data_IF_252741940276
#
_entry.id   IF_252741940276
#
_cell.length_a   1.000
_cell.length_b   1.000
_cell.length_c   1.000
_cell.angle_alpha   90.00
_cell.angle_beta   90.00
_cell.angle_gamma   90.00
#
_symmetry.space_group_name_H-M   'P 1'
#
loop_
_entity.id
_entity.type
_entity.pdbx_description
1 polymer ?
#
# COMPACT_ATOMS: atom_id res chain seq x y z
N UNK A 1 -21.55 0.37 11.83
CA UNK A 1 -22.28 -0.33 10.88
C UNK A 1 -21.33 -0.78 9.52
N UNK A 2 -22.18 -2.10 9.18
CA UNK A 2 -21.17 -2.74 8.64
C UNK A 2 -20.91 -1.71 7.18
N UNK A 3 -19.51 -1.88 6.92
CA UNK A 3 -18.46 -1.39 6.08
C UNK A 3 -19.53 -1.45 4.56
N UNK A 4 -19.43 -0.51 4.06
CA UNK A 4 -20.25 -0.62 2.32
C UNK A 4 -19.73 -0.46 1.30
N UNK A 5 -19.72 -0.94 0.41
CA UNK A 5 -19.88 -0.79 -1.77
C UNK A 5 -20.36 -0.79 -2.19
N UNK A 6 -21.12 0.17 -2.98
CA UNK A 6 -21.84 0.38 -3.50
C UNK A 6 -21.07 0.33 -5.54
N UNK A 7 -21.34 -0.67 -6.12
CA UNK A 7 -21.26 -0.32 -7.71
C UNK A 7 -22.88 0.10 -8.13
N UNK A 8 -21.97 1.29 -8.57
CA UNK A 8 -23.43 1.87 -9.59
C UNK A 8 -22.55 1.84 -11.11
N UNK A 9 -24.03 1.18 -12.38
CA UNK A 9 -23.74 1.21 -13.61
C UNK A 9 -24.72 -0.02 -14.67
N UNK A 10 -24.33 -0.09 -15.90
CA UNK A 10 -25.38 -1.01 -16.46
C UNK A 10 -24.87 -2.35 -16.29
N UNK A 11 -25.74 -2.71 -16.23
CA UNK A 11 -25.44 -4.51 -16.72
C UNK A 11 -26.08 -4.78 -18.11
N UNK A 12 -24.85 -5.65 -18.43
CA UNK A 12 -25.67 -6.29 -19.98
C UNK A 12 -25.63 -7.53 -20.26
N UNK A 13 -25.94 -8.01 -21.29
CA UNK A 13 -26.19 -9.29 -21.51
C UNK A 13 -25.40 -9.71 -22.53
N UNK A 14 -24.14 -10.27 -22.03
CA UNK A 14 -23.27 -10.21 -23.31
C UNK A 14 -23.70 -11.89 -24.23
N UNK A 15 -23.80 -11.72 -25.71
CA UNK A 15 -24.19 -12.47 -26.50
C UNK A 15 -23.09 -12.56 -27.28
N UNK A 16 -22.43 -13.83 -27.07
CA UNK A 16 -20.76 -13.79 -27.82
C UNK A 16 -20.93 -15.14 -28.87
N UNK A 17 -20.59 -14.60 -30.13
CA UNK A 17 -20.50 -15.72 -31.16
C UNK A 17 -19.26 -15.62 -31.64
N UNK A 18 -18.99 -17.03 -31.98
CA UNK A 18 -17.85 -17.35 -32.48
C UNK A 18 -18.10 -17.56 -33.72
N UNK A 19 -16.63 -16.82 -34.82
CA UNK A 19 -17.17 -17.31 -36.27
C UNK A 19 -15.55 -17.75 -36.47
N UNK A 20 -15.76 -18.46 -37.67
CA UNK A 20 -14.07 -18.83 -38.40
C UNK A 20 -13.67 -17.62 -38.83
N UNK A 21 -14.67 -17.20 -39.89
CA UNK A 21 -14.45 -15.57 -39.86
C UNK A 21 -15.29 -14.49 -39.95
N UNK A 22 -15.11 -12.97 -39.89
CA UNK A 22 -16.31 -11.87 -39.98
C UNK A 22 -16.82 -11.92 -41.18
N UNK A 23 -18.72 -11.84 -41.38
CA UNK A 23 -19.30 -12.17 -42.65
C UNK A 23 -18.74 -10.47 -42.90
N UNK A 24 -18.95 -9.84 -44.39
CA UNK A 24 -18.55 -9.49 -45.44
C UNK A 24 -20.15 -8.64 -45.15
N UNK A 25 -20.15 -7.42 -45.38
CA UNK A 25 -21.79 -6.88 -45.91
C UNK A 25 -22.65 -7.27 -46.49
N UNK A 26 -23.74 -8.06 -46.22
CA UNK A 26 -24.50 -8.59 -46.86
C UNK A 26 -24.69 -9.86 -47.00
N UNK A 27 -23.59 -10.69 -46.24
CA UNK A 27 -22.99 -11.85 -46.02
C UNK A 27 -23.67 -12.78 -45.00
N UNK A 28 -24.41 -13.27 -44.79
CA UNK A 28 -24.63 -14.56 -43.55
C UNK A 28 -23.36 -15.76 -43.97
N UNK A 29 -23.38 -16.05 -42.35
CA UNK A 29 -22.09 -16.89 -42.06
C UNK A 29 -22.39 -17.92 -40.95
N UNK A 30 -22.38 -18.76 -40.82
CA UNK A 30 -22.64 -19.66 -39.46
C UNK A 30 -21.37 -19.67 -38.31
N UNK A 31 -21.99 -19.44 -37.11
CA UNK A 31 -21.64 -19.47 -36.27
C UNK A 31 -20.79 -20.84 -35.26
N UNK A 32 -19.60 -20.94 -35.26
CA UNK A 32 -19.29 -22.45 -34.63
C UNK A 32 -19.22 -22.63 -33.06
N UNK A 33 -19.49 -21.34 -32.52
CA UNK A 33 -19.62 -21.63 -30.77
C UNK A 33 -20.57 -20.06 -30.43
N UNK A 34 -21.23 -20.72 -29.40
CA UNK A 34 -22.07 -19.43 -29.10
C UNK A 34 -22.23 -19.77 -27.38
N UNK A 35 -21.98 -18.34 -27.10
CA UNK A 35 -22.08 -18.27 -25.34
C UNK A 35 -23.08 -17.35 -24.92
N UNK A 36 -23.52 -17.13 -23.93
CA UNK A 36 -24.19 -16.06 -23.52
C UNK A 36 -23.70 -15.77 -21.58
N UNK A 37 -23.45 -14.61 -21.58
CA UNK A 37 -23.37 -14.51 -19.93
C UNK A 37 -23.77 -12.87 -19.43
N UNK A 38 -23.75 -12.49 -17.83
CA UNK A 38 -23.48 -11.55 -17.68
C UNK A 38 -22.41 -10.16 -17.90
N UNK A 39 -22.57 -9.68 -18.21
CA UNK A 39 -21.54 -8.19 -18.40
C UNK A 39 -21.51 -7.30 -18.01
N UNK A 40 -21.15 -6.00 -17.81
CA UNK A 40 -20.91 -4.76 -17.68
C UNK A 40 -19.88 -4.51 -16.76
N UNK A 41 -19.33 -3.43 -16.83
CA UNK A 41 -18.13 -3.33 -16.00
C UNK A 41 -18.21 -2.90 -14.69
N UNK A 42 -19.18 -2.32 -13.86
CA UNK A 42 -20.09 -2.06 -12.85
C UNK A 42 -19.97 -3.78 -12.12
N UNK A 43 -20.81 -4.05 -12.94
CA UNK A 43 -21.51 -5.88 -12.74
C UNK A 43 -20.01 -6.32 -12.57
N UNK A 44 -19.39 -6.83 -13.50
CA UNK A 44 -17.82 -7.53 -13.26
C UNK A 44 -16.93 -6.95 -12.05
N UNK A 45 -16.88 -5.63 -11.87
CA UNK A 45 -15.96 -5.07 -10.33
C UNK A 45 -16.74 -5.92 -9.31
N UNK A 46 -18.39 -5.73 -9.18
CA UNK A 46 -19.11 -5.83 -8.10
C UNK A 46 -19.10 -7.52 -7.71
N UNK A 47 -18.78 -8.56 -8.77
CA UNK A 47 -18.58 -9.98 -8.38
C UNK A 47 -17.22 -9.93 -8.17
N UNK A 48 -16.51 -9.90 -9.01
CA UNK A 48 -14.91 -9.45 -8.61
C UNK A 48 -14.50 -9.43 -6.78
N UNK A 49 -15.27 -8.30 -6.19
CA UNK A 49 -15.27 -7.91 -5.16
C UNK A 49 -15.72 -8.78 -4.27
N UNK A 50 -16.90 -9.13 -4.84
CA UNK A 50 -17.56 -10.10 -3.45
C UNK A 50 -17.01 -11.71 -3.46
N UNK A 51 -16.39 -12.14 -4.82
CA UNK A 51 -15.71 -13.58 -4.49
C UNK A 51 -14.56 -13.35 -3.76
N UNK A 52 -14.10 -12.24 -3.20
CA UNK A 52 -13.21 -12.10 -2.01
C UNK A 52 -13.49 -11.72 -0.75
N UNK A 53 -14.79 -11.84 -0.76
CA UNK A 53 -15.44 -11.93 0.83
C UNK A 53 -15.17 -13.53 1.46
N UNK A 54 -14.44 -13.14 2.80
CA UNK A 54 -14.76 -14.45 3.52
C UNK A 54 -16.10 -14.95 4.07
N UNK A 55 -16.95 -13.68 4.44
CA UNK A 55 -18.48 -14.35 4.79
C UNK A 55 -19.66 -12.77 4.43
N UNK A 56 -20.81 -13.24 4.38
CA UNK A 56 -21.53 -12.02 4.19
C UNK A 56 -21.81 -11.20 4.88
N UNK A 57 -21.17 -11.16 6.42
CA UNK A 57 -21.51 -10.00 7.14
C UNK A 57 -20.39 -9.12 7.79
N UNK A 58 -19.20 -9.49 6.78
CA UNK A 58 -17.69 -8.49 6.40
C UNK A 58 -17.89 -7.18 6.26
N UNK A 59 -18.47 -7.05 5.36
CA UNK A 59 -19.07 -5.80 4.84
C UNK A 59 -20.27 -6.11 3.56
N UNK A 60 -20.88 -5.25 2.98
CA UNK A 60 -22.29 -5.14 2.30
C UNK A 60 -21.58 -4.82 0.85
N UNK A 61 -21.76 -5.58 -0.13
CA UNK A 61 -21.53 -4.90 -1.69
C UNK A 61 -23.17 -5.22 -2.33
N UNK A 62 -23.06 -4.03 -2.76
CA UNK A 62 -24.13 -3.67 -3.31
C UNK A 62 -24.31 -3.95 -5.30
N UNK A 63 -24.63 -4.07 -6.15
CA UNK A 63 -24.82 -3.65 -7.31
C UNK A 63 -25.92 -3.00 -7.74
N UNK A 64 -25.57 -1.67 -7.96
CA UNK A 64 -26.81 -1.12 -8.78
C UNK A 64 -26.75 -0.58 -9.84
N UNK A 65 -27.88 -1.74 -10.73
CA UNK A 65 -28.26 -1.23 -12.31
C UNK A 65 -29.26 -1.81 -12.79
N UNK A 66 -29.69 -1.25 -14.10
CA UNK A 66 -31.18 -1.43 -13.74
C UNK A 66 -31.19 -2.70 -15.07
N UNK A 67 -32.37 -3.80 -14.41
CA UNK A 67 -32.52 -4.71 -15.47
C UNK A 67 -34.07 -4.46 -16.31
N UNK A 68 -34.36 -5.07 -17.17
CA UNK A 68 -35.69 -4.62 -18.36
C UNK A 68 -36.40 -5.60 -18.05
N UNK A 69 -37.58 -5.61 -18.63
CA UNK A 69 -38.44 -6.36 -18.67
C UNK A 69 -38.21 -8.01 -19.43
N UNK A 70 -37.84 -8.49 -19.10
CA UNK A 70 -37.29 -9.83 -19.57
C UNK A 70 -37.22 -10.88 -18.46
N UNK A 71 -37.02 -12.31 -18.82
CA UNK A 71 -36.97 -13.23 -18.04
C UNK A 71 -35.77 -12.87 -16.71
N UNK A 72 -35.00 -12.19 -16.48
CA UNK A 72 -34.36 -11.90 -15.54
C UNK A 72 -34.25 -10.52 -14.68
N UNK A 73 -35.26 -9.90 -15.08
CA UNK A 73 -35.78 -8.15 -14.74
C UNK A 73 -37.08 -8.13 -14.64
N UNK A 74 -37.60 -7.18 -13.71
CA UNK A 74 -39.25 -7.09 -13.62
C UNK A 74 -39.11 -4.68 -13.61
N UNK A 75 -38.22 -4.39 -13.87
CA UNK A 75 -38.40 -3.25 -13.58
C UNK A 75 -37.89 -2.02 -14.46
N UNK A 76 -38.39 -2.49 -15.83
CA UNK A 76 -38.49 -1.32 -16.74
C UNK A 76 -39.34 -1.32 -17.96
N UNK A 77 -40.20 -0.56 -18.66
CA UNK A 77 -40.50 -1.15 -19.99
C UNK A 77 -39.41 -0.85 -21.35
N UNK A 78 -38.45 -1.24 -21.36
CA UNK A 78 -36.82 -1.70 -21.92
C UNK A 78 -36.95 -3.29 -21.65
N UNK A 79 -36.45 -3.85 -22.52
CA UNK A 79 -35.04 -4.64 -22.13
C UNK A 79 -34.11 -5.20 -21.70
N UNK A 80 -33.26 -5.52 -20.91
CA UNK A 80 -31.86 -5.62 -20.45
C UNK A 80 -31.09 -5.16 -21.88
N UNK A 81 -30.13 -4.33 -21.40
CA UNK A 81 -28.87 -3.89 -22.04
C UNK A 81 -28.08 -4.99 -22.39
N UNK A 82 -27.96 -5.18 -23.96
CA UNK A 82 -27.05 -6.49 -24.73
C UNK A 82 -25.99 -6.13 -25.51
N UNK A 83 -24.68 -6.63 -25.32
CA UNK A 83 -23.91 -6.22 -26.01
C UNK A 83 -23.83 -7.81 -26.54
N UNK A 84 -23.85 -7.86 -28.17
CA UNK A 84 -23.70 -8.65 -29.25
C UNK A 84 -22.25 -8.55 -29.63
N UNK A 85 -21.53 -9.66 -29.38
CA UNK A 85 -20.30 -9.76 -29.45
C UNK A 85 -19.73 -10.96 -30.41
N UNK A 86 -19.45 -10.44 -31.88
CA UNK A 86 -18.89 -11.42 -32.48
C UNK A 86 -16.95 -11.42 -32.66
N UNK A 87 -16.68 -12.84 -32.52
CA UNK A 87 -15.32 -13.35 -31.57
C UNK A 87 -14.77 -13.83 -33.54
N UNK A 88 -13.58 -13.74 -34.00
CA UNK A 88 -13.25 -14.51 -35.11
C UNK A 88 -11.80 -15.39 -34.45
N UNK A 89 -12.71 -16.58 -34.46
CA UNK A 89 -11.39 -17.65 -34.07
C UNK A 89 -10.46 -17.76 -34.46
N UNK A 90 -9.96 -17.36 -35.40
CA UNK A 90 -8.59 -17.18 -36.44
C UNK A 90 -7.64 -16.25 -35.91
N UNK A 91 -8.40 -14.82 -35.69
CA UNK A 91 -7.18 -13.79 -35.50
C UNK A 91 -7.62 -13.94 -34.13
N UNK A 92 -8.96 -13.90 -33.34
CA UNK A 92 -8.65 -13.50 -31.96
C UNK A 92 -9.35 -12.32 -31.98
N UNK A 93 -9.78 -11.37 -33.22
CA UNK A 93 -10.40 -10.17 -33.13
C UNK A 93 -11.94 -10.26 -32.85
N UNK A 94 -12.53 -8.91 -32.53
CA UNK A 94 -14.02 -8.90 -32.18
C UNK A 94 -14.23 -7.59 -32.66
N UNK A 95 -16.18 -7.52 -32.84
CA UNK A 95 -16.56 -7.03 -33.26
C UNK A 95 -17.46 -6.98 -32.06
N UNK A 96 -18.49 -5.41 -31.55
CA UNK A 96 -18.71 -5.36 -30.39
C UNK A 96 -20.11 -4.45 -30.91
N UNK A 97 -21.50 -4.79 -30.46
CA UNK A 97 -22.58 -4.08 -30.98
C UNK A 97 -23.01 -4.04 -29.40
N UNK A 98 -23.62 -2.73 -29.15
CA UNK A 98 -24.20 -2.50 -27.82
C UNK A 98 -25.06 -1.56 -27.82
N UNK A 99 -26.54 -2.54 -27.59
CA UNK A 99 -27.44 -1.87 -27.07
C UNK A 99 -27.52 -1.53 -25.42
N UNK A 100 -28.25 -0.52 -25.34
CA UNK A 100 -27.72 0.45 -23.81
C UNK A 100 -29.69 -0.39 -23.03
N UNK A 101 -30.27 -0.48 -23.98
CA UNK A 101 -31.94 -1.44 -23.06
C UNK A 101 -32.15 -0.41 -21.84
N UNK A 102 -32.69 -1.00 -21.04
CA UNK A 102 -32.93 -0.60 -19.58
C UNK A 102 -31.99 0.28 -18.91
N UNK A 103 -30.35 0.35 -19.10
CA UNK A 103 -29.41 0.95 -19.00
C UNK A 103 -29.46 2.62 -18.74
N UNK A 104 -30.39 2.85 -20.13
CA UNK A 104 -30.65 4.52 -20.54
C UNK A 104 -31.13 5.16 -19.58
N UNK A 105 -32.07 4.37 -18.90
CA UNK A 105 -33.03 4.83 -17.68
C UNK A 105 -32.41 5.00 -16.16
N UNK A 106 -31.06 4.33 -15.90
CA UNK A 106 -30.07 4.68 -15.00
C UNK A 106 -29.91 6.05 -14.96
N UNK A 107 -30.28 6.95 -14.59
CA UNK A 107 -30.12 8.61 -14.54
C UNK A 107 -29.66 9.13 -13.06
N UNK A 108 -29.03 9.75 -13.12
CA UNK A 108 -28.93 10.36 -11.72
C UNK A 108 -29.66 10.62 -10.51
N UNK A 109 -30.94 10.83 -10.62
CA UNK A 109 -32.18 11.00 -9.50
C UNK A 109 -32.21 9.78 -9.30
N UNK A 110 -32.24 7.94 -10.39
CA UNK A 110 -32.66 7.14 -9.94
C UNK A 110 -31.43 6.16 -9.03
N UNK A 111 -30.03 7.15 -9.30
CA UNK A 111 -28.82 6.47 -8.17
C UNK A 111 -28.76 7.14 -6.66
N UNK A 112 -29.42 8.91 -6.86
CA UNK A 112 -29.46 9.19 -5.71
C UNK A 112 -30.90 8.40 -5.03
N UNK A 113 -31.62 7.89 -5.59
CA UNK A 113 -33.14 7.46 -5.02
C UNK A 113 -32.90 6.14 -4.24
N UNK A 114 -31.86 5.45 -5.07
CA UNK A 114 -31.24 4.20 -4.70
C UNK A 114 -30.41 4.10 -3.67
N UNK A 115 -28.98 5.60 -3.66
CA UNK A 115 -28.64 5.30 -2.42
C UNK A 115 -29.05 6.33 -0.97
N UNK A 116 -30.19 6.54 -1.26
CA UNK A 116 -31.05 7.29 -0.40
C UNK A 116 -32.19 6.18 0.39
N UNK A 117 -32.16 4.84 -0.64
CA UNK A 117 -33.01 4.14 0.23
C UNK A 117 -32.32 2.99 1.02
N UNK A 118 -30.59 3.03 0.45
CA UNK A 118 -29.72 2.52 1.45
C UNK A 118 -29.31 2.92 2.53
N UNK A 119 -29.99 4.09 3.46
CA UNK A 119 -29.79 5.01 4.36
C UNK A 119 -29.03 4.16 5.87
N UNK A 120 -27.85 4.51 5.21
CA UNK A 120 -26.72 4.77 6.51
C UNK A 120 -25.16 4.10 5.32
N UNK A 121 -25.02 4.64 4.12
CA UNK A 121 -23.60 4.35 4.06
C UNK A 121 -22.87 5.51 3.92
N UNK A 122 -22.03 5.53 4.42
CA UNK A 122 -21.20 6.69 4.77
C UNK A 122 -20.05 6.68 3.11
N UNK A 123 -20.52 7.32 2.43
CA UNK A 123 -20.34 7.88 1.15
C UNK A 123 -18.44 7.10 0.52
N UNK A 124 -18.09 6.12 0.07
CA UNK A 124 -17.39 5.61 -1.00
C UNK A 124 -17.11 6.17 -2.46
N UNK A 125 -17.08 7.42 -2.60
CA UNK A 125 -17.18 8.11 -3.90
C UNK A 125 -15.66 8.28 -4.28
N UNK A 126 -14.74 7.41 -4.79
CA UNK A 126 -13.27 7.39 -5.29
C UNK A 126 -12.92 6.65 -6.11
N UNK A 127 -13.73 6.35 -7.31
CA UNK A 127 -12.93 5.64 -8.25
C UNK A 127 -13.74 6.08 -9.82
N UNK A 128 -13.59 7.44 -10.35
CA UNK A 128 -13.61 7.66 -11.90
C UNK A 128 -12.40 6.81 -12.53
N UNK A 129 -13.51 5.75 -13.33
CA UNK A 129 -12.78 5.23 -14.75
C UNK A 129 -12.52 6.24 -15.74
N UNK A 130 -11.26 6.83 -16.14
CA UNK A 130 -10.93 7.41 -17.01
C UNK A 130 -10.39 6.96 -18.15
N UNK A 131 -10.97 6.61 -19.00
CA UNK A 131 -9.60 5.80 -20.19
C UNK A 131 -8.97 6.70 -20.98
N UNK A 132 -7.38 6.93 -20.71
CA UNK A 132 -7.01 7.93 -21.75
C UNK A 132 -6.82 7.23 -22.96
N UNK A 133 -6.97 7.59 -24.01
CA UNK A 133 -6.45 6.95 -25.57
C UNK A 133 -5.95 8.42 -26.35
N UNK A 134 -4.76 8.02 -26.25
CA UNK A 134 -3.58 8.82 -26.75
C UNK A 134 -2.28 9.07 -26.07
N UNK A 135 -1.20 8.61 -27.66
CA UNK A 135 0.28 9.13 -26.95
C UNK A 135 0.37 10.29 -26.75
N UNK A 136 0.09 10.06 -25.26
CA UNK A 136 0.58 11.77 -24.88
C UNK A 136 1.66 10.91 -23.27
N UNK A 137 2.65 11.62 -23.66
CA UNK A 137 3.70 11.24 -22.27
C UNK A 137 2.83 10.99 -20.82
N UNK A 138 3.14 10.16 -20.43
CA UNK A 138 2.42 9.66 -19.67
C UNK A 138 2.40 10.33 -18.48
N UNK A 139 3.98 10.78 -18.48
CA UNK A 139 4.10 11.51 -16.98
C UNK A 139 3.93 13.27 -17.17
N UNK A 140 4.13 13.52 -18.07
CA UNK A 140 3.21 14.83 -18.18
C UNK A 140 1.98 15.17 -17.72
N UNK A 141 1.11 14.57 -18.16
CA UNK A 141 -0.37 14.27 -17.76
C UNK A 141 -0.87 13.62 -16.29
N UNK A 142 -0.16 13.39 -15.47
CA UNK A 142 0.02 12.26 -14.60
C UNK A 142 -0.17 13.82 -13.61
N UNK A 143 0.97 14.75 -13.63
CA UNK A 143 0.85 15.99 -12.83
C UNK A 143 -0.24 16.93 -13.11
N UNK A 144 -0.99 17.13 -14.55
CA UNK A 144 -2.17 17.65 -14.92
C UNK A 144 -3.38 16.82 -13.96
N UNK A 145 -3.74 15.44 -14.16
CA UNK A 145 -4.41 14.95 -13.31
C UNK A 145 -4.88 15.17 -11.88
N UNK A 146 -3.37 15.19 -11.15
CA UNK A 146 -3.00 15.40 -9.56
C UNK A 146 -4.42 16.45 -9.19
N UNK A 147 -4.30 17.74 -9.75
CA UNK A 147 -5.09 18.96 -9.56
C UNK A 147 -6.56 18.50 -9.57
N UNK A 148 -7.16 17.29 -10.10
CA UNK A 148 -8.69 17.05 -10.33
C UNK A 148 -8.33 15.65 -9.34
N UNK A 149 -7.61 14.87 -9.12
CA UNK A 149 -7.70 13.36 -8.55
C UNK A 149 -6.38 13.66 -7.28
N UNK A 150 -6.40 13.22 -6.09
CA UNK A 150 -5.60 13.16 -5.13
C UNK A 150 -4.80 12.01 -5.37
N UNK A 151 -4.86 10.78 -5.98
CA UNK A 151 -4.26 9.44 -6.08
C UNK A 151 -4.66 9.20 -8.25
N UNK A 152 -3.95 8.89 -8.56
CA UNK A 152 -3.86 8.29 -9.59
C UNK A 152 -3.16 6.81 -9.67
N UNK A 153 -3.97 5.73 -10.57
CA UNK A 153 -3.60 4.71 -10.97
C UNK A 153 -3.77 4.15 -11.89
N UNK A 154 -2.63 3.65 -13.14
CA UNK A 154 -2.77 3.83 -14.35
C UNK A 154 -2.55 1.78 -14.17
N UNK A 155 -3.38 0.78 -15.03
CA UNK A 155 -2.87 -0.34 -15.25
C UNK A 155 -1.88 -0.40 -16.50
N UNK A 156 -1.07 -1.61 -16.56
CA UNK A 156 -0.47 -1.49 -17.33
C UNK A 156 0.04 -3.20 -18.09
N UNK A 157 -0.83 -3.86 -18.01
CA UNK A 157 -1.93 -4.91 -18.27
C UNK A 157 -0.29 -5.65 -17.61
N UNK A 158 0.20 -6.58 -18.47
CA UNK A 158 1.52 -7.47 -18.16
C UNK A 158 2.38 -7.25 -17.41
N UNK A 159 2.72 -5.81 -17.02
CA UNK A 159 3.41 -4.77 -16.69
C UNK A 159 3.13 -4.35 -14.71
N UNK A 160 2.08 -5.06 -14.73
CA UNK A 160 1.42 -4.63 -13.56
C UNK A 160 0.67 -3.37 -13.43
N UNK A 161 0.85 -1.93 -12.58
CA UNK A 161 0.60 -0.57 -12.52
C UNK A 161 1.23 0.39 -12.15
N UNK A 162 0.90 1.28 -12.12
CA UNK A 162 2.07 2.74 -11.94
C UNK A 162 0.61 3.30 -10.89
N UNK A 163 1.35 3.95 -9.72
CA UNK A 163 0.72 5.08 -9.12
C UNK A 163 1.08 5.86 -8.94
N UNK A 164 0.70 7.37 -8.77
CA UNK A 164 1.12 8.34 -8.14
C UNK A 164 -0.33 9.12 -7.31
N UNK A 165 0.63 9.37 -6.08
CA UNK A 165 -0.56 10.91 -5.26
C UNK A 165 0.17 11.93 -4.88
N UNK A 166 -0.38 12.49 -4.38
CA UNK A 166 -0.35 14.14 -3.34
C UNK A 166 0.98 14.06 -2.57
N UNK A 167 1.42 13.06 -1.77
CA UNK A 167 2.54 13.02 -1.11
C UNK A 167 3.43 11.76 -1.82
N UNK A 168 3.69 11.15 -2.74
CA UNK A 168 4.25 10.62 -3.47
C UNK A 168 5.55 11.89 -4.14
N UNK A 169 6.59 11.71 -4.16
CA UNK A 169 7.69 12.70 -4.75
C UNK A 169 7.89 12.19 -5.96
N UNK A 170 7.78 10.84 -6.65
CA UNK A 170 7.56 10.49 -7.90
C UNK A 170 6.57 9.42 -8.12
N UNK A 171 5.68 8.97 -9.73
CA UNK A 171 5.30 7.90 -9.86
C UNK A 171 6.24 6.36 -9.11
N UNK A 172 5.03 5.85 -8.55
CA UNK A 172 5.42 4.31 -7.99
C UNK A 172 5.05 3.51 -8.90
N UNK A 173 5.89 2.54 -9.40
CA UNK A 173 6.32 1.16 -10.11
C UNK A 173 5.77 -0.38 -9.42
N UNK A 174 4.75 -1.10 -9.77
CA UNK A 174 4.13 -1.77 -8.70
C UNK A 174 4.27 -2.82 -9.69
N UNK A 175 5.49 -3.85 -9.99
CA UNK A 175 5.44 -4.96 -10.23
C UNK A 175 4.76 -6.23 -9.62
N UNK A 176 4.43 -7.29 -10.15
CA UNK A 176 3.98 -8.40 -9.51
C UNK A 176 5.36 -9.17 -9.96
N UNK A 177 5.76 -10.33 -8.35
CA UNK A 177 6.58 -11.24 -8.58
C UNK A 177 6.45 -12.21 -9.50
N UNK A 178 7.45 -12.66 -9.91
CA UNK A 178 7.71 -14.05 -10.86
C UNK A 178 6.89 -15.11 -10.55
N UNK A 179 6.67 -15.50 -8.95
CA UNK A 179 5.68 -16.62 -8.91
C UNK A 179 4.40 -16.40 -9.21
N UNK A 180 4.45 -15.38 -9.28
CA UNK A 180 2.73 -14.81 -10.00
C UNK A 180 2.29 -14.11 -11.36
N UNK A 181 3.33 -14.87 -12.24
CA UNK A 181 3.00 -14.09 -13.09
C UNK A 181 2.75 -15.56 -14.01
N UNK A 182 1.53 -15.45 -14.44
CA UNK A 182 0.92 -16.39 -15.27
C UNK A 182 1.74 -17.21 -16.51
N UNK A 183 1.72 -18.73 -16.09
CA UNK A 183 2.68 -19.66 -17.05
C UNK A 183 1.75 -19.65 -18.47
N UNK A 184 1.10 -19.43 -18.21
CA UNK A 184 -0.11 -19.67 -19.31
C UNK A 184 -1.63 -18.57 -19.47
N UNK A 185 -1.22 -17.49 -20.66
CA UNK A 185 -2.52 -16.62 -20.48
C UNK A 185 -3.79 -17.55 -21.57
N UNK A 186 -4.60 -17.50 -21.12
CA UNK A 186 -5.82 -18.35 -22.05
C UNK A 186 -6.87 -17.07 -22.17
N UNK A 187 -7.18 -15.93 -21.52
CA UNK A 187 -8.18 -14.69 -21.76
C UNK A 187 -8.07 -13.71 -21.10
N UNK A 188 -7.72 -12.98 -21.74
CA UNK A 188 -7.72 -11.53 -20.99
C UNK A 188 -8.84 -10.75 -20.42
N UNK A 189 -10.31 -11.28 -21.23
CA UNK A 189 -11.00 -10.21 -21.02
C UNK A 189 -11.72 -10.36 -19.14
N UNK A 190 -12.34 -9.12 -19.03
CA UNK A 190 -12.26 -8.53 -17.46
C UNK A 190 -11.54 -8.75 -16.66
N UNK A 191 -9.85 -8.82 -16.88
CA UNK A 191 -8.82 -8.32 -16.38
C UNK A 191 -8.92 -7.18 -15.44
N UNK A 192 -9.16 -6.00 -15.74
CA UNK A 192 -8.92 -4.31 -15.28
C UNK A 192 -10.13 -4.83 -14.47
N UNK A 193 -11.56 -5.19 -15.02
CA UNK A 193 -12.69 -5.37 -13.92
C UNK A 193 -12.44 -5.82 -12.60
N UNK A 194 -11.42 -7.16 -12.74
CA UNK A 194 -11.07 -8.16 -11.93
C UNK A 194 -9.98 -7.45 -10.96
N UNK A 195 -9.02 -6.57 -11.54
CA UNK A 195 -8.39 -5.32 -11.00
C UNK A 195 -9.05 -4.68 -9.72
N UNK A 196 -9.65 -3.62 -10.34
CA UNK A 196 -10.59 -2.64 -9.83
C UNK A 196 -11.57 -3.34 -8.88
N UNK A 197 -12.33 -4.50 -8.93
CA UNK A 197 -13.00 -5.05 -8.08
C UNK A 197 -12.27 -5.37 -7.16
N UNK A 198 -10.69 -6.16 -7.10
CA UNK A 198 -9.88 -6.45 -6.15
C UNK A 198 -9.63 -5.08 -5.53
N UNK A 199 -9.00 -4.26 -5.41
CA UNK A 199 -8.84 -3.37 -5.23
C UNK A 199 -9.92 -2.03 -4.45
N UNK A 200 -11.23 -1.99 -5.01
CA UNK A 200 -12.17 -1.60 -3.74
C UNK A 200 -12.52 -2.65 -2.94
N UNK A 201 -12.46 -4.03 -3.27
CA UNK A 201 -12.38 -4.62 -1.81
C UNK A 201 -11.54 -4.56 -0.79
N UNK A 202 -9.96 -4.32 -0.78
CA UNK A 202 -9.09 -4.15 -0.12
C UNK A 202 -9.03 -2.64 0.26
N UNK A 203 -9.56 -1.75 -0.01
CA UNK A 203 -10.01 -0.20 -0.27
C UNK A 203 -11.04 -0.53 1.05
N UNK A 204 -12.33 -1.29 0.83
CA UNK A 204 -13.57 -1.48 1.71
C UNK A 204 -12.76 -2.35 2.99
N UNK A 205 -12.35 -3.34 3.02
CA UNK A 205 -12.16 -4.18 3.88
C UNK A 205 -11.15 -2.61 5.23
N UNK A 206 -9.87 -2.41 4.44
CA UNK A 206 -8.97 -1.07 5.31
C UNK A 206 -9.75 0.23 5.49
N UNK A 207 -10.97 1.07 5.04
CA UNK A 207 -11.44 2.14 5.51
C UNK A 207 -11.59 2.50 6.83
N UNK A 208 -10.80 2.82 7.37
CA UNK A 208 -10.50 3.49 8.10
C UNK A 208 -11.70 5.32 8.73
N UNK A 209 -11.37 5.54 9.28
CA UNK A 209 -11.73 7.54 9.27
C UNK A 209 -10.67 8.18 7.88
N UNK A 210 -9.33 7.75 7.74
CA UNK A 210 -8.43 8.51 7.07
C UNK A 210 -7.96 7.89 6.01
N UNK A 211 -7.74 8.24 4.64
CA UNK A 211 -6.90 7.67 3.66
C UNK A 211 -6.00 6.71 3.96
N UNK A 212 -6.14 5.89 3.47
CA UNK A 212 -4.42 4.96 2.94
C UNK A 212 -3.31 5.45 2.86
N UNK A 213 -2.29 5.10 3.47
CA UNK A 213 -0.91 5.58 3.16
C UNK A 213 -0.51 5.00 1.88
N UNK A 214 0.46 5.91 1.47
CA UNK A 214 0.82 5.37 0.11
C UNK A 214 1.68 3.88 -0.02
N UNK A 215 1.88 3.29 1.47
CA UNK A 215 2.77 2.20 1.53
C UNK A 215 1.60 1.11 1.38
N UNK A 216 0.63 1.41 1.90
CA UNK A 216 -1.00 0.72 2.41
C UNK A 216 -1.58 0.66 0.86
N UNK A 217 -1.51 1.79 0.09
CA UNK A 217 -2.28 1.33 -1.38
C UNK A 217 -0.76 0.79 -2.25
N UNK A 218 0.01 1.00 -2.21
CA UNK A 218 0.67 0.35 -2.79
C UNK A 218 0.84 -1.08 -2.95
N UNK A 219 0.76 -1.59 -1.40
CA UNK A 219 0.35 -3.40 -1.51
C UNK A 219 -1.09 -4.08 -1.67
N UNK A 220 -2.24 -2.57 -1.93
CA UNK A 220 -3.52 -3.17 -2.19
C UNK A 220 -3.38 -2.94 -3.40
N UNK A 221 -3.13 -2.35 -4.19
CA UNK A 221 -2.83 -1.90 -5.43
C UNK A 221 -1.62 -3.51 -6.25
N UNK A 222 -1.18 -3.61 -5.43
CA UNK A 222 -0.41 -5.41 -6.13
C UNK A 222 -0.78 -6.19 -5.81
N UNK A 223 -1.98 -6.61 -5.01
CA UNK A 223 -2.70 -7.90 -4.65
C UNK A 223 -3.74 -7.99 -5.39
N UNK A 224 -4.28 -6.15 -6.63
CA UNK A 224 -5.27 -6.21 -6.87
C UNK A 224 -4.50 -7.05 -8.66
N UNK A 225 -3.33 -6.55 -8.71
CA UNK A 225 -2.63 -6.83 -10.18
C UNK A 225 -2.73 -8.28 -9.73
N UNK A 226 -2.30 -9.15 -8.89
CA UNK A 226 -1.72 -10.38 -8.72
C UNK A 226 -3.30 -11.47 -8.70
N UNK A 227 -4.44 -10.70 -8.41
CA UNK A 227 -5.69 -10.98 -8.69
C UNK A 227 -6.18 -11.20 -10.14
N UNK A 228 -5.63 -10.15 -10.51
CA UNK A 228 -6.21 -9.85 -11.61
C UNK A 228 -5.20 -10.78 -13.12
N UNK A 229 -4.45 -10.95 -12.65
CA UNK A 229 -2.91 -12.29 -13.27
C UNK A 229 -3.35 -13.48 -13.17
N UNK A 230 -4.36 -14.01 -12.10
CA UNK A 230 -4.84 -15.20 -11.75
C UNK A 230 -6.17 -15.35 -13.14
N UNK A 231 -6.88 -13.92 -12.93
CA UNK A 231 -8.10 -14.08 -14.22
C UNK A 231 -7.87 -14.57 -15.43
N UNK A 232 -6.86 -14.37 -15.67
CA UNK A 232 -6.04 -14.06 -17.18
C UNK A 232 -5.81 -15.81 -17.29
N UNK A 233 -6.11 -17.02 -16.35
CA UNK A 233 -5.37 -18.12 -16.67
C UNK A 233 -7.19 -19.10 -17.21
N UNK A 234 -8.17 -18.34 -17.30
CA UNK A 234 -9.68 -19.14 -17.33
C UNK A 234 -10.27 -18.29 -18.53
N UNK A 235 -10.83 -18.93 -19.18
CA UNK A 235 -12.04 -18.47 -20.32
C UNK A 235 -12.97 -17.40 -20.01
N UNK A 236 -13.45 -16.61 -20.06
CA UNK A 236 -14.61 -15.99 -19.99
C UNK A 236 -14.43 -14.71 -18.74
N UNK A 237 -15.44 -13.88 -18.81
CA UNK A 237 -15.19 -12.74 -17.72
C UNK A 237 -15.76 -12.52 -16.67
N UNK A 238 -16.73 -13.26 -15.87
CA UNK A 238 -16.81 -13.45 -14.68
C UNK A 238 -15.99 -14.62 -13.99
N UNK A 239 -16.58 -15.77 -14.77
CA UNK A 239 -16.17 -17.23 -14.37
C UNK A 239 -14.89 -17.34 -14.79
N UNK A 240 -13.73 -16.03 -15.19
CA UNK A 240 -12.46 -16.25 -14.83
C UNK A 240 -12.22 -16.08 -13.16
N UNK A 241 -12.94 -15.10 -12.17
CA UNK A 241 -12.47 -14.41 -11.33
C UNK A 241 -12.49 -15.99 -10.03
N UNK A 242 -11.00 -15.95 -9.41
CA UNK A 242 -11.03 -16.46 -8.43
C UNK A 242 -11.44 -16.44 -7.04
N UNK A 243 -12.17 -17.49 -6.37
CA UNK A 243 -12.66 -17.30 -5.02
C UNK A 243 -11.90 -16.92 -4.26
N UNK A 244 -12.21 -16.43 -3.16
CA UNK A 244 -11.29 -16.28 -1.92
C UNK A 244 -10.43 -17.47 -1.71
N UNK A 245 -10.63 -18.40 -1.54
CA UNK A 245 -10.66 -20.18 -0.97
C UNK A 245 -9.50 -20.44 -1.91
N UNK A 246 -9.34 -20.11 -3.25
CA UNK A 246 -8.40 -20.34 -4.63
C UNK A 246 -7.39 -19.50 -4.27
N UNK A 247 -7.21 -18.75 -3.76
CA UNK A 247 -6.16 -17.58 -3.95
C UNK A 247 -5.03 -18.11 -2.41
N UNK A 248 -4.11 -17.56 -3.13
CA UNK A 248 -2.65 -17.68 -1.61
C UNK A 248 -2.72 -17.36 -0.79
N UNK A 249 -2.44 -17.63 0.33
CA UNK A 249 -3.25 -17.10 2.12
C UNK A 249 -2.43 -15.44 1.76
N UNK A 250 -1.51 -15.51 1.63
CA UNK A 250 -0.86 -14.15 1.08
C UNK A 250 -2.24 -12.88 0.80
N UNK A 251 -2.89 -13.38 -0.37
CA UNK A 251 -4.17 -12.34 -0.80
C UNK A 251 -5.24 -12.49 0.31
N UNK A 252 -5.57 -13.39 1.07
CA UNK A 252 -6.87 -13.83 1.85
C UNK A 252 -6.71 -13.09 3.32
N UNK A 253 -5.24 -12.53 3.84
CA UNK A 253 -5.20 -12.33 4.89
C UNK A 253 -6.07 -10.71 4.81
N UNK A 254 -7.12 -10.04 5.67
CA UNK A 254 -7.28 -8.97 6.22
C UNK A 254 -7.18 -7.63 6.24
N UNK A 255 -5.61 -8.48 7.45
CA UNK A 255 -4.70 -7.00 7.61
C UNK A 255 -3.08 -7.80 6.81
N UNK A 256 -3.04 -6.91 5.48
CA UNK A 256 -2.05 -7.65 5.45
C UNK A 256 -0.96 -7.09 6.29
N UNK A 257 -0.21 -8.41 6.30
CA UNK A 257 1.15 -8.09 7.14
C UNK A 257 2.18 -7.64 6.19
N UNK A 258 1.76 -6.13 6.46
CA UNK A 258 2.72 -5.32 5.59
C UNK A 258 3.85 -5.75 5.96
N UNK A 259 4.39 -6.19 4.54
CA UNK A 259 5.71 -6.41 4.64
C UNK A 259 6.34 -5.05 4.34
N UNK A 260 6.45 -3.56 4.68
CA UNK A 260 6.17 -2.60 4.87
C UNK A 260 6.96 -2.10 3.70
N UNK A 261 7.95 -2.54 2.94
CA UNK A 261 9.42 -2.19 2.43
C UNK A 261 9.96 -0.94 3.06
N UNK A 262 8.89 -0.14 3.19
CA UNK A 262 9.28 0.97 4.57
C UNK A 262 9.33 0.41 6.24
N UNK A 263 10.46 0.65 7.03
CA UNK A 263 10.44 0.37 8.10
C UNK A 263 9.89 1.13 9.02
N UNK A 264 9.08 0.26 9.65
CA UNK A 264 8.23 1.08 11.20
C UNK A 264 9.10 1.87 12.09
N UNK A 265 10.47 2.32 11.36
CA UNK A 265 11.18 3.01 12.48
C UNK A 265 13.14 3.17 11.90
N UNK A 266 13.76 4.04 11.30
CA UNK A 266 14.79 4.26 11.16
C UNK A 266 15.74 4.06 12.09
N UNK A 267 17.05 3.42 12.13
CA UNK A 267 18.12 3.44 12.57
C UNK A 267 19.10 3.63 11.55
N UNK A 268 20.18 4.84 11.96
CA UNK A 268 21.04 5.65 11.11
C UNK A 268 22.51 4.81 11.81
N UNK A 269 23.79 4.22 11.26
CA UNK A 269 24.92 4.41 12.13
C UNK A 269 25.89 5.16 11.66
N UNK A 270 26.64 6.04 12.39
CA UNK A 270 27.17 7.09 12.27
C UNK A 270 28.91 6.89 13.28
N UNK A 271 29.87 7.73 12.44
CA UNK A 271 30.72 7.38 13.25
C UNK A 271 31.75 7.22 12.16
N UNK A 272 33.65 7.51 12.62
CA UNK A 272 34.57 7.71 11.67
C UNK A 272 34.74 6.06 10.81
N UNK A 273 35.85 6.12 9.77
CA UNK A 273 35.68 4.67 8.63
C UNK A 273 36.29 4.06 9.80
N UNK A 274 35.98 2.64 10.07
CA UNK A 274 36.81 1.41 10.47
C UNK A 274 36.39 1.22 12.00
N UNK A 275 35.18 2.42 12.47
CA UNK A 275 35.09 2.24 13.98
C UNK A 275 34.34 0.78 14.53
N UNK A 276 33.82 0.44 13.61
CA UNK A 276 32.77 -1.05 13.89
C UNK A 276 31.49 -1.13 13.56
N UNK A 277 30.98 0.01 12.69
CA UNK A 277 29.66 0.16 12.26
C UNK A 277 29.02 -0.77 11.71
N UNK A 278 29.62 -1.35 10.21
CA UNK A 278 29.21 -2.63 9.43
C UNK A 278 29.27 -3.96 10.50
N UNK A 279 30.39 -4.28 11.32
CA UNK A 279 30.59 -5.37 12.34
C UNK A 279 29.36 -5.52 13.10
N UNK A 280 29.21 -4.05 13.96
CA UNK A 280 27.83 -3.97 14.37
C UNK A 280 26.53 -4.49 14.06
N UNK A 281 26.41 -4.08 13.12
CA UNK A 281 25.49 -4.07 12.30
C UNK A 281 24.60 -5.62 11.99
N UNK A 282 25.80 -6.23 11.34
CA UNK A 282 25.96 -7.45 10.60
C UNK A 282 25.78 -8.71 11.70
N UNK A 283 26.64 -7.99 12.79
CA UNK A 283 26.78 -9.40 13.47
C UNK A 283 25.51 -9.14 14.34
N UNK A 284 24.40 -8.42 14.85
CA UNK A 284 23.16 -8.37 15.21
C UNK A 284 22.19 -9.22 14.00
N UNK A 285 22.56 -8.88 12.74
CA UNK A 285 21.60 -9.56 12.10
C UNK A 285 21.97 -10.75 11.64
N UNK A 286 23.09 -11.36 12.17
CA UNK A 286 23.79 -12.68 11.63
C UNK A 286 23.52 -13.61 12.71
N UNK A 287 23.73 -13.00 13.95
CA UNK A 287 24.08 -13.76 15.33
C UNK A 287 25.11 -14.35 15.55
N UNK A 288 26.27 -13.95 14.87
CA UNK A 288 27.74 -14.88 15.09
C UNK A 288 28.89 -13.74 14.50
N UNK A 289 29.56 -13.99 15.04
CA UNK A 289 31.09 -13.35 14.29
C UNK A 289 31.05 -13.77 12.58
N UNK A 290 31.45 -12.51 12.44
CA UNK A 290 31.68 -12.61 10.51
C UNK A 290 33.22 -13.09 10.54
N UNK A 291 33.15 -14.03 9.07
CA UNK A 291 34.55 -14.59 8.51
C UNK A 291 35.08 -13.25 8.10
N UNK A 292 36.63 -13.34 8.05
CA UNK A 292 37.77 -12.40 7.56
C UNK A 292 37.52 -11.60 6.45
N UNK A 293 36.62 -12.94 5.18
CA UNK A 293 36.53 -12.73 3.81
C UNK A 293 35.01 -11.86 4.04
N UNK A 294 34.12 -11.13 4.96
CA UNK A 294 33.24 -11.10 5.22
C UNK A 294 33.07 -9.37 5.53
N UNK A 295 34.79 -9.79 6.20
CA UNK A 295 35.09 -8.14 6.96
C UNK A 295 35.58 -7.05 5.63
N UNK A 296 34.78 -5.84 4.89
CA UNK A 296 35.44 -5.17 4.25
C UNK A 296 34.99 -3.65 4.18
N UNK A 297 35.70 -3.12 3.42
CA UNK A 297 35.79 -1.33 3.50
C UNK A 297 34.70 -1.21 3.13
N UNK A 298 33.20 -0.65 3.48
CA UNK A 298 31.68 0.27 3.57
C UNK A 298 32.09 1.40 2.22
N UNK A 299 32.09 1.10 1.10
CA UNK A 299 31.97 1.99 0.28
C UNK A 299 30.78 2.73 -0.17
N UNK A 300 29.72 2.30 0.28
CA UNK A 300 28.30 2.59 -0.19
C UNK A 300 27.05 2.13 1.06
N UNK A 301 26.67 3.24 1.55
CA UNK A 301 25.55 3.25 2.82
C UNK A 301 24.60 2.07 2.34
N UNK A 302 24.92 0.82 3.05
CA UNK A 302 23.54 -0.41 3.18
C UNK A 302 22.44 -0.04 4.06
N UNK A 303 21.50 -0.58 3.38
CA UNK A 303 20.00 -0.22 3.89
C UNK A 303 19.56 -1.78 3.95
N UNK A 304 19.58 -2.41 5.65
CA UNK A 304 18.74 -4.07 6.07
C UNK A 304 17.74 -3.48 6.68
N UNK A 305 16.63 -4.35 7.07
CA UNK A 305 15.66 -4.69 7.62
C UNK A 305 15.64 -5.61 8.46
N UNK A 306 15.79 -5.24 9.75
CA UNK A 306 15.34 -6.29 11.09
C UNK A 306 13.91 -6.20 11.25
N UNK A 307 13.12 -7.28 12.13
CA UNK A 307 11.81 -7.52 12.72
C UNK A 307 11.97 -7.98 13.83
N UNK A 308 11.17 -7.56 15.10
CA UNK A 308 11.29 -7.60 16.36
C UNK A 308 10.00 -8.73 16.15
N UNK A 309 10.12 -9.47 17.11
CA UNK A 309 8.56 -10.35 17.47
C UNK A 309 8.33 -9.72 18.74
N UNK A 310 6.99 -9.27 19.30
CA UNK A 310 6.42 -8.56 20.35
C UNK A 310 5.69 -9.69 20.88
N UNK A 311 6.33 -10.02 22.05
CA UNK A 311 5.55 -11.81 23.08
C UNK A 311 4.33 -11.16 23.36
N UNK A 312 4.27 -9.73 24.37
CA UNK A 312 3.67 -9.36 25.22
C UNK A 312 2.17 -8.77 24.20
N UNK A 313 2.31 -8.65 23.06
CA UNK A 313 1.02 -8.28 22.62
C UNK A 313 0.82 -7.05 22.34
N UNK A 314 0.94 -6.01 23.14
CA UNK A 314 1.07 -4.52 23.78
C UNK A 314 0.71 -3.63 21.76
N UNK A 315 1.25 -4.21 21.13
CA UNK A 315 1.33 -3.03 19.49
C UNK A 315 0.87 -4.49 18.67
N UNK A 316 0.00 -5.52 19.41
CA UNK A 316 -0.52 -6.64 18.35
C UNK A 316 0.86 -7.83 17.79
N UNK A 317 0.46 -8.75 17.38
CA UNK A 317 1.14 -10.39 17.04
C UNK A 317 1.88 -10.07 15.69
N UNK A 318 2.17 -8.98 15.40
CA UNK A 318 2.70 -8.89 14.30
C UNK A 318 4.12 -7.98 14.37
N UNK A 319 4.37 -7.22 15.66
CA UNK A 319 5.92 -7.02 16.15
C UNK A 319 5.84 -5.70 15.21
N UNK A 320 7.54 -5.27 15.66
CA UNK A 320 7.42 -3.83 14.81
C UNK A 320 8.81 -4.19 13.72
N UNK A 321 9.09 -3.83 12.91
CA UNK A 321 10.06 -3.65 11.93
C UNK A 321 11.31 -2.38 12.33
N UNK A 322 12.62 -2.43 12.03
CA UNK A 322 13.95 -1.74 12.00
C UNK A 322 14.43 -1.94 10.81
N UNK A 323 14.90 0.03 10.68
CA UNK A 323 15.15 -0.16 9.38
C UNK A 323 16.84 0.14 9.29
N UNK A 324 17.66 -0.60 9.46
CA UNK A 324 19.22 -0.04 9.48
C UNK A 324 19.99 0.42 8.17
N UNK A 325 20.34 1.67 8.84
CA UNK A 325 21.18 2.20 7.76
C UNK A 325 22.87 1.98 8.03
N UNK A 326 23.60 1.45 7.24
CA UNK A 326 25.35 1.22 7.73
C UNK A 326 25.87 2.23 6.69
N UNK A 327 26.76 3.25 7.38
CA UNK A 327 26.86 4.01 6.63
C UNK A 327 28.42 4.06 6.66
N UNK A 328 29.21 4.41 5.39
CA UNK A 328 30.45 4.24 5.25
C UNK A 328 31.71 4.88 6.51
N UNK A 329 31.03 6.28 7.18
CA UNK A 329 31.56 7.05 8.30
C UNK A 329 32.67 7.72 7.49
N UNK A 330 32.92 7.99 5.93
CA UNK A 330 33.81 8.89 5.29
C UNK A 330 33.36 10.62 4.73
N UNK A 331 34.03 11.41 5.22
CA UNK A 331 33.50 12.65 5.17
C UNK A 331 33.52 12.78 3.22
N UNK A 332 33.81 12.32 2.80
CA UNK A 332 34.02 12.59 1.78
C UNK A 332 32.76 11.95 0.30
N UNK A 333 31.67 11.99 1.51
CA UNK A 333 29.92 11.80 1.05
C UNK A 333 28.86 12.32 1.68
N UNK A 334 29.26 13.65 2.26
CA UNK A 334 28.73 14.23 3.00
C UNK A 334 27.76 14.97 2.46
N UNK A 335 27.63 15.16 1.06
CA UNK A 335 26.61 15.42 0.20
C UNK A 335 25.61 14.40 0.01
N UNK A 336 26.02 13.30 0.14
CA UNK A 336 24.72 12.23 0.34
C UNK A 336 24.22 12.06 1.61
N UNK A 337 25.42 12.35 2.49
CA UNK A 337 24.81 11.96 4.05
C UNK A 337 23.23 12.34 4.45
N UNK A 338 23.16 13.49 3.96
CA UNK A 338 21.48 14.04 4.31
C UNK A 338 20.57 13.23 4.00
N UNK A 339 20.92 12.47 2.87
CA UNK A 339 19.68 11.23 2.73
C UNK A 339 19.23 10.26 3.40
N UNK A 340 20.42 9.86 4.21
CA UNK A 340 20.37 8.99 5.02
C UNK A 340 20.07 9.11 6.61
N UNK A 341 19.78 10.52 6.75
CA UNK A 341 19.61 10.79 8.46
C UNK A 341 18.13 11.26 8.23
N UNK A 342 17.35 11.63 7.78
CA UNK A 342 16.30 12.25 7.00
C UNK A 342 15.25 10.88 7.55
N UNK A 343 14.03 11.42 8.53
CA UNK A 343 13.39 10.79 9.32
C UNK A 343 14.13 9.58 10.16
N UNK A 344 15.32 9.42 11.06
CA UNK A 344 15.59 8.77 11.30
C UNK A 344 15.06 9.36 12.89
N UNK A 345 14.91 7.82 13.44
CA UNK A 345 14.06 7.64 14.88
C UNK A 345 15.54 7.51 16.06
N UNK A 346 16.54 6.93 15.96
CA UNK A 346 17.50 7.19 16.22
C UNK A 346 18.76 6.59 15.79
N UNK A 347 20.22 7.60 16.32
CA UNK A 347 21.40 7.21 15.53
C UNK A 347 21.90 6.18 16.36
N UNK A 348 23.16 5.51 16.11
CA UNK A 348 24.30 5.09 16.60
C UNK A 348 25.52 5.63 16.12
N UNK A 349 26.01 6.52 17.08
CA UNK A 349 26.96 7.12 16.77
C UNK A 349 28.41 6.39 17.73
N UNK A 350 29.53 5.95 17.22
CA UNK A 350 29.72 4.86 17.20
C UNK A 350 31.55 5.08 16.75
N UNK A 351 31.76 4.61 17.93
CA UNK A 351 33.50 5.02 17.93
C UNK A 351 34.15 3.39 18.60
N UNK A 352 35.77 3.80 18.52
CA UNK A 352 36.21 2.23 18.20
C UNK A 352 37.00 2.50 19.70
N UNK A 353 36.91 1.75 20.64
CA UNK A 353 37.58 2.38 22.29
C UNK A 353 39.05 2.40 22.48
N UNK A 354 39.29 1.27 21.30
CA UNK A 354 41.10 1.55 21.30
C UNK A 354 41.62 2.20 20.34
N UNK A 355 40.49 3.41 19.67
CA UNK A 355 41.09 4.80 18.69
C UNK A 355 40.46 6.37 19.07
N UNK A 356 42.11 6.76 19.62
CA UNK A 356 41.59 7.86 19.86
C UNK A 356 41.19 9.01 18.99
N UNK A 357 41.64 8.48 17.47
CA UNK A 357 41.12 9.76 16.46
C UNK A 357 39.69 9.16 16.12
N UNK A 358 38.98 7.97 15.91
CA UNK A 358 37.29 7.73 16.16
C UNK A 358 36.68 8.44 17.20
N UNK A 359 37.49 8.37 18.51
CA UNK A 359 36.84 9.07 19.30
C UNK A 359 36.72 10.65 19.21
N UNK A 360 37.71 11.61 18.77
CA UNK A 360 38.11 12.96 18.36
C UNK A 360 36.60 13.73 17.10
N UNK A 361 36.54 12.50 16.53
CA UNK A 361 35.46 12.24 15.31
C UNK A 361 34.12 12.64 15.91
N UNK A 362 33.63 11.76 17.13
CA UNK A 362 32.69 11.79 17.72
C UNK A 362 31.64 13.03 17.57
N UNK A 363 32.43 14.11 18.17
CA UNK A 363 31.30 15.12 18.02
C UNK A 363 31.00 15.63 16.87
N UNK A 364 31.87 15.69 15.67
CA UNK A 364 31.70 16.18 14.31
C UNK A 364 30.33 15.42 14.10
N UNK A 365 30.39 13.86 14.04
CA UNK A 365 29.23 12.75 13.17
C UNK A 365 27.77 13.29 14.39
N UNK A 366 27.69 14.01 15.55
CA UNK A 366 26.93 14.23 16.41
C UNK A 366 26.27 15.45 15.88
N UNK A 367 27.31 16.89 15.72
CA UNK A 367 26.89 18.00 15.09
C UNK A 367 26.08 17.80 13.78
N UNK A 368 26.63 17.03 13.15
CA UNK A 368 26.44 16.85 11.45
C UNK A 368 25.22 16.34 11.74
N UNK A 369 24.73 14.88 12.53
CA UNK A 369 23.48 14.47 13.03
C UNK A 369 21.91 15.80 13.22
N UNK A 370 22.52 16.20 14.40
CA UNK A 370 21.65 17.27 14.85
C UNK A 370 21.36 18.57 13.89
N UNK A 371 22.33 18.82 13.01
CA UNK A 371 21.87 19.76 11.67
C UNK A 371 20.82 19.39 10.95
N UNK A 372 21.00 17.90 11.28
CA UNK A 372 19.80 17.49 9.73
C UNK A 372 18.68 16.96 9.98
N UNK A 373 19.01 16.43 11.43
CA UNK A 373 17.60 15.47 12.09
C UNK A 373 17.55 15.55 13.51
N UNK A 374 17.33 17.18 14.01
CA UNK A 374 17.85 17.49 15.40
C UNK A 374 16.47 16.89 16.43
N UNK A 375 15.44 15.78 15.93
CA UNK A 375 14.71 15.11 16.74
C UNK A 375 15.31 13.90 17.31
N UNK A 376 16.69 13.18 16.72
CA UNK A 376 16.63 12.09 16.54
C UNK A 376 17.70 11.32 17.93
N UNK A 377 16.65 10.09 18.47
CA UNK A 377 17.48 9.61 19.47
C UNK A 377 18.89 9.38 19.39
N UNK A 378 20.01 9.81 20.50
CA UNK A 378 21.27 9.38 20.32
C UNK A 378 21.77 8.35 20.81
N UNK A 379 22.11 7.43 20.44
CA UNK A 379 23.30 6.42 21.33
C UNK A 379 24.46 6.13 20.89
N UNK A 380 25.50 6.67 21.81
CA UNK A 380 26.80 6.61 21.56
C UNK A 380 27.68 5.25 22.23
N UNK A 381 28.32 4.65 20.97
CA UNK A 381 28.41 3.09 21.26
C UNK A 381 30.22 3.05 21.21
N UNK A 382 30.65 2.58 21.90
CA UNK A 382 31.89 2.28 21.75
C UNK A 382 32.23 0.34 21.43
N UNK A 383 32.43 0.63 20.30
CA UNK A 383 32.63 -0.64 19.68
C UNK A 383 34.54 -1.25 19.75
N UNK A 384 34.04 -2.59 19.31
CA UNK A 384 35.62 -2.98 19.68
C UNK A 384 36.33 -3.13 21.38
N UNK A 385 35.21 -3.17 22.41
CA UNK A 385 35.62 -4.17 23.75
C UNK A 385 36.31 -4.73 24.31
N UNK A 386 36.55 -5.33 23.08
CA UNK A 386 36.93 -6.61 23.06
C UNK A 386 38.96 -6.50 23.12
N UNK A 387 39.37 -5.04 22.77
CA UNK A 387 40.92 -4.48 22.80
C UNK A 387 41.14 -4.02 23.80
N UNK A 388 42.19 -3.54 23.99
CA UNK A 388 42.58 -2.63 24.78
C UNK A 388 42.11 -1.08 24.74
N UNK A 389 41.39 -0.47 25.89
CA UNK A 389 40.78 0.89 25.86
C UNK A 389 41.96 1.58 26.00
N UNK A 390 41.65 2.71 24.92
CA UNK A 390 42.54 4.47 24.92
C UNK A 390 41.75 5.40 25.08
N UNK A 391 40.35 5.04 25.62
CA UNK A 391 39.57 6.44 25.35
C UNK A 391 38.91 6.04 27.54
N UNK A 392 38.95 7.32 28.13
CA UNK A 392 38.70 7.39 29.15
C UNK A 392 37.04 7.47 29.25
N UNK A 393 36.94 6.15 30.52
CA UNK A 393 35.28 6.49 30.18
C UNK A 393 34.14 7.50 30.68
N UNK A 394 34.67 8.19 31.97
CA UNK A 394 34.41 9.70 32.23
C UNK A 394 34.35 10.89 31.06
N UNK A 395 35.37 10.68 29.89
CA UNK A 395 35.20 11.53 28.95
C UNK A 395 33.84 11.02 28.38
N UNK A 396 33.85 10.12 28.13
CA UNK A 396 32.58 9.12 27.60
C UNK A 396 31.03 9.51 27.69
N UNK A 397 31.07 9.40 29.48
CA UNK A 397 30.10 9.81 29.98
C UNK A 397 29.91 11.31 29.94
N UNK A 398 30.90 12.41 30.24
CA UNK A 398 30.50 13.33 29.83
C UNK A 398 29.84 13.97 28.58
N UNK A 399 30.37 13.55 27.30
CA UNK A 399 30.29 13.72 26.04
C UNK A 399 28.58 13.52 25.93
N UNK A 400 28.14 12.38 26.54
CA UNK A 400 26.78 11.48 26.59
C UNK A 400 25.97 12.58 27.47
N UNK A 401 26.09 12.69 28.98
CA UNK A 401 25.36 13.65 29.59
C UNK A 401 25.38 15.16 28.71
N UNK A 402 26.34 16.17 28.20
CA UNK A 402 26.29 16.90 26.68
C UNK A 402 25.23 16.87 26.46
N UNK A 403 25.31 15.68 25.43
CA UNK A 403 24.28 15.19 24.19
C UNK A 403 22.67 14.59 24.45
N UNK A 404 22.52 14.61 25.83
CA UNK A 404 21.11 13.64 26.53
C UNK A 404 21.46 12.10 25.87
N UNK A 405 22.38 11.41 25.62
CA UNK A 405 22.50 10.18 24.69
C UNK A 405 22.53 8.89 25.68
N UNK A 406 22.56 7.83 25.18
CA UNK A 406 22.79 6.49 25.83
C UNK A 406 23.72 6.24 25.12
N UNK A 407 24.54 5.53 26.71
CA UNK A 407 25.99 4.95 26.55
C UNK A 407 25.85 3.49 26.30
N UNK A 408 26.66 2.84 25.42
CA UNK A 408 26.51 1.08 25.25
C UNK A 408 28.35 1.54 24.97
N UNK A 409 28.78 -0.75 25.21
CA UNK A 409 30.24 -0.43 24.50
C UNK A 409 30.10 -1.92 24.09
N UNK A 410 30.25 -2.04 22.87
CA UNK A 410 30.13 -3.20 22.09
C UNK A 410 31.35 -4.40 21.75
N UNK A 411 31.37 -4.98 21.73
CA UNK A 411 32.51 -6.24 20.98
C UNK A 411 31.52 -7.06 19.55
N UNK A 412 32.05 -6.93 18.35
CA UNK A 412 30.97 -7.75 17.27
C UNK A 412 32.25 -8.95 17.58
N UNK A 413 33.43 -8.86 17.80
CA UNK A 413 34.06 -10.52 18.19
C UNK A 413 33.52 -11.17 19.42
N UNK A 414 33.26 -10.70 20.31
CA UNK A 414 32.76 -11.57 21.81
C UNK A 414 31.21 -11.43 21.37
N UNK A 415 30.38 -10.40 21.15
CA UNK A 415 28.30 -10.52 20.95
C UNK A 415 27.99 -9.39 22.16
N UNK A 416 29.55 -8.69 22.83
CA UNK A 416 29.34 -8.34 24.04
C UNK A 416 28.12 -6.98 23.43
N UNK A 417 26.97 -7.34 24.66
CA UNK A 417 26.42 -6.21 24.49
C UNK A 417 25.29 -5.78 23.14
N UNK A 418 25.59 -6.35 22.16
CA UNK A 418 25.01 -5.80 20.78
C UNK A 418 23.72 -5.78 20.98
N UNK A 419 23.25 -7.14 21.17
CA UNK A 419 21.60 -7.43 21.33
C UNK A 419 20.75 -6.03 22.34
N UNK A 420 21.36 -6.14 23.34
CA UNK A 420 20.50 -4.86 23.98
C UNK A 420 20.65 -3.88 23.52
N UNK A 421 21.67 -2.68 23.06
CA UNK A 421 21.77 -1.68 22.52
C UNK A 421 19.97 -1.88 21.06
N UNK A 422 20.59 -2.96 20.39
CA UNK A 422 19.00 -2.59 19.59
C UNK A 422 17.55 -2.73 20.00
N UNK A 423 17.28 -3.82 21.28
CA UNK A 423 16.62 -4.21 21.83
C UNK A 423 16.16 -2.77 22.59
N UNK A 424 16.75 -2.08 22.86
CA UNK A 424 16.62 -0.60 24.05
C UNK A 424 16.16 -0.03 22.80
N UNK A 425 16.38 0.34 21.72
CA UNK A 425 15.94 1.43 20.80
C UNK A 425 15.14 0.68 20.34
N UNK A 426 14.59 -0.38 20.46
CA UNK A 426 12.95 -0.96 20.05
C UNK A 426 11.91 -0.83 20.87
N UNK A 427 12.80 -0.85 22.59
CA UNK A 427 11.49 -0.59 23.19
C UNK A 427 11.26 0.98 23.58
N UNK A 428 12.44 2.22 23.52
CA UNK A 428 12.02 3.18 23.39
C UNK A 428 11.48 3.88 22.22
N UNK A 429 11.43 3.38 20.72
CA UNK A 429 10.50 3.32 19.80
C UNK A 429 9.09 2.49 20.39
N UNK A 430 8.47 1.61 20.76
CA UNK A 430 7.52 1.13 21.58
C UNK A 430 6.74 2.60 22.45
N UNK A 431 7.79 2.61 23.58
CA UNK A 431 7.27 3.77 24.60
C UNK A 431 6.85 4.94 23.52
N UNK A 432 7.04 5.67 22.42
CA UNK A 432 7.02 6.46 21.46
C UNK A 432 5.89 6.33 21.04
N UNK A 433 5.24 5.22 20.08
CA UNK A 433 4.17 4.95 20.16
C UNK A 433 3.50 4.90 20.79
N UNK A 434 3.47 4.40 22.37
CA UNK A 434 2.39 4.52 23.66
C UNK A 434 1.99 5.69 23.75
N UNK A 435 3.03 6.78 23.90
CA UNK A 435 3.13 7.85 24.36
C UNK A 435 1.97 8.91 22.94
N UNK A 436 2.41 8.14 21.82
CA UNK A 436 1.49 9.02 20.38
C UNK A 436 0.03 8.55 21.03
N UNK A 437 0.10 7.60 20.78
CA UNK A 437 -1.58 7.21 20.95
C UNK A 437 -2.12 7.88 22.25
N UNK A 438 -1.79 7.84 23.33
CA UNK A 438 -2.46 8.99 24.38
C UNK A 438 -2.86 10.03 24.19
N UNK A 439 -2.05 10.64 23.51
CA UNK A 439 -2.10 12.29 22.55
C UNK A 439 -2.82 12.15 22.05
N UNK A 440 -2.90 11.61 20.83
CA UNK A 440 -4.02 11.42 19.81
C UNK A 440 -5.31 11.67 21.12
N UNK A 441 -5.64 10.36 21.65
CA UNK A 441 -6.57 10.06 22.71
C UNK A 441 -7.34 11.17 23.31
N UNK A 442 -6.27 11.86 23.81
CA UNK A 442 -6.60 13.15 24.52
C UNK A 442 -7.20 14.62 23.57
N UNK A 443 -6.57 14.51 22.62
CA UNK A 443 -6.77 15.74 21.91
C UNK A 443 -8.48 15.36 21.00
N UNK A 444 -8.69 14.25 20.59
CA UNK A 444 -10.17 13.46 20.37
C UNK A 444 -11.06 13.94 21.56
N UNK A 445 -10.72 13.21 22.65
CA UNK A 445 -11.50 14.28 23.61
C UNK A 445 -11.91 15.45 23.77
N UNK A 446 -10.73 16.25 23.64
CA UNK A 446 -10.51 18.05 23.75
C UNK A 446 -12.22 18.29 22.45
N UNK A 447 -11.46 17.70 21.43
CA UNK A 447 -12.12 17.95 20.07
C UNK A 447 -13.80 17.89 20.44
N UNK A 448 -14.51 16.84 21.20
CA UNK A 448 -15.16 16.43 21.42
C UNK A 448 -16.43 16.80 21.79
N UNK A 449 -15.48 17.66 23.55
CA UNK A 449 -16.16 18.56 24.33
C UNK A 449 -16.56 19.91 24.02
N UNK A 450 -15.42 20.59 22.53
CA UNK A 450 -15.49 22.05 21.93
C UNK A 450 -17.37 21.67 21.74
N UNK A 451 -17.82 20.82 20.75
CA UNK A 451 -18.86 20.98 19.79
C UNK A 451 -20.31 20.23 21.12
N UNK A 452 -20.16 20.98 22.21
CA UNK A 452 -21.43 20.78 22.87
C UNK A 452 -22.56 21.99 23.10
N UNK A 453 -21.85 23.05 23.02
CA UNK A 453 -22.44 24.19 22.89
C UNK A 453 -23.29 24.92 21.71
N UNK A 454 -24.41 23.83 21.13
CA UNK A 454 -24.97 24.69 20.50
C UNK A 454 -26.44 24.93 21.18
N UNK A 455 -27.13 25.90 21.87
CA UNK A 455 -28.18 26.04 21.89
C UNK A 455 -29.42 25.80 21.18
N UNK A 456 -30.55 25.19 21.62
CA UNK A 456 -31.33 24.80 20.80
C UNK A 456 -32.36 25.79 20.00
N UNK A 457 -32.12 25.67 18.64
CA UNK A 457 -32.47 26.69 17.39
C UNK A 457 -34.28 26.47 17.58
N UNK A 458 -35.14 27.70 18.02
CA UNK A 458 -36.56 27.31 18.26
C UNK A 458 -36.83 27.03 16.75
N UNK A 459 -38.09 26.18 16.41
CA UNK A 459 -38.81 26.05 15.22
C UNK A 459 -39.52 27.10 14.71
N UNK A 460 -39.11 27.72 13.87
CA UNK A 460 -39.53 28.75 12.65
C UNK A 460 -41.48 28.21 12.45
N UNK A 461 -42.20 29.28 12.99
CA UNK A 461 -43.42 28.95 12.97
C UNK A 461 -43.90 29.46 11.43
N UNK A 462 -43.97 28.72 9.69
CA UNK A 462 -44.18 29.33 8.86
C UNK A 462 -45.77 29.98 9.20
N UNK A 463 -46.06 31.02 9.14
CA UNK A 463 -46.94 31.85 8.59
C UNK A 463 -47.80 31.94 7.51
N UNK A 464 -48.89 31.34 6.92
CA UNK A 464 -48.87 31.75 5.42
C UNK A 464 -49.75 33.07 5.49
N UNK A 465 -49.11 33.92 4.50
CA UNK A 465 -49.97 35.09 3.66
C UNK A 465 -50.09 35.19 2.51
N UNK A 466 -51.09 35.67 1.95
CA UNK A 466 -51.36 35.70 0.59
C UNK A 466 -51.63 34.55 -0.99
#
# INVERSE_FOLDING_TARGET
MAKTIVYCGGIFRDEVTVVERFPRDGETVFATEYFSGYGGKSANQSVAASMLRENNNEFNIYFLGQVGCDPNGIDSNKPTGIASISLESSTGENKIIVYKGANELFGKEAAINALQTLKKVESISWLKQNALSGNVDIFESLNTLLNLCPIIIITLGSEGAVFKSRSTPKPVAISISEKYKPTKIVDTTGAGDSFIGSLSYYLGIHAQSELPTDSQLEEMIRRACIIAAFSITKKGTQSSYFPRNDLPPELKRRKSKVISVVPDFKVVTLGESGCGKTSLVQWFLKRRKLDQSEIGATVTPAFTRFKFIDDDNDLGNDGLSMGLWDTAGSERFLSLSRLYYRDAFAALLCYDVSDEYSWNRLRYWINELQENESNCRIYIVGCKADLPRQICPEKVSELADEYTSILYETSSETGFQIEEVFYNIYNDYKDHLRIKRKLDDEEITKVSKINLSSEPIEPIKRRCSC
#
